data_IF_639897315998
#
_entry.id   IF_639897315998
#
_cell.length_a   1.000
_cell.length_b   1.000
_cell.length_c   1.000
_cell.angle_alpha   90.00
_cell.angle_beta   90.00
_cell.angle_gamma   90.00
#
_symmetry.space_group_name_H-M   'P 1'
#
loop_
_entity.id
_entity.type
_entity.pdbx_description
1 polymer ?
#
# COMPACT_ATOMS: atom_id res chain seq x y z
N UNK A 1 16.57 -5.60 96.39
CA UNK A 1 17.00 -6.95 95.71
C UNK A 1 15.62 -6.87 94.61
N UNK A 2 16.14 -6.46 93.54
CA UNK A 2 15.26 -5.93 92.20
C UNK A 2 15.39 -7.14 90.88
N UNK A 3 14.93 -8.34 90.66
CA UNK A 3 15.48 -9.15 89.42
C UNK A 3 14.90 -8.17 88.19
N UNK A 4 15.69 -8.24 87.62
CA UNK A 4 16.04 -7.39 85.66
C UNK A 4 15.39 -8.17 85.22
N UNK A 5 14.46 -8.84 83.94
CA UNK A 5 14.12 -9.99 83.23
C UNK A 5 14.36 -9.29 81.84
N UNK A 6 15.61 -9.71 81.58
CA UNK A 6 16.30 -9.41 79.56
C UNK A 6 14.56 -9.90 78.85
N UNK A 7 14.50 -8.91 77.61
CA UNK A 7 13.71 -9.43 76.70
C UNK A 7 13.85 -10.47 75.69
N UNK A 8 13.24 -11.28 75.11
CA UNK A 8 13.51 -12.12 74.50
C UNK A 8 13.50 -11.61 72.82
N UNK A 9 14.63 -12.04 72.16
CA UNK A 9 15.48 -11.61 71.00
C UNK A 9 14.07 -12.19 69.35
N UNK A 10 13.56 -11.25 69.03
CA UNK A 10 12.54 -12.07 68.10
C UNK A 10 13.70 -12.27 66.93
N UNK A 11 14.05 -13.48 66.76
CA UNK A 11 14.54 -13.76 65.31
C UNK A 11 13.92 -13.96 63.74
N UNK A 12 14.35 -12.79 63.18
CA UNK A 12 13.70 -12.75 61.59
C UNK A 12 14.26 -13.32 61.11
N UNK A 13 13.57 -14.60 60.69
CA UNK A 13 13.91 -15.85 59.58
C UNK A 13 13.70 -14.95 58.49
N UNK A 14 14.90 -14.94 57.37
CA UNK A 14 14.95 -14.76 56.07
C UNK A 14 13.72 -15.19 55.24
N UNK A 15 13.45 -15.17 54.21
CA UNK A 15 12.19 -15.35 53.16
C UNK A 15 13.20 -16.89 52.23
N UNK A 16 12.70 -18.03 52.91
CA UNK A 16 13.81 -19.20 52.31
C UNK A 16 14.00 -19.42 50.85
N UNK A 17 15.13 -19.83 50.21
CA UNK A 17 15.50 -19.84 48.81
C UNK A 17 14.24 -20.23 47.56
N UNK A 18 12.75 -20.76 47.81
CA UNK A 18 11.93 -21.46 47.70
C UNK A 18 11.03 -19.89 47.24
N UNK A 19 10.91 -19.32 47.95
CA UNK A 19 10.35 -17.98 47.59
C UNK A 19 10.84 -17.00 46.73
N UNK A 20 12.10 -17.11 46.30
CA UNK A 20 12.39 -16.21 45.31
C UNK A 20 12.49 -16.69 43.94
N UNK A 21 12.26 -17.88 43.37
CA UNK A 21 12.12 -18.49 42.31
C UNK A 21 10.45 -18.29 41.90
N UNK A 22 9.59 -18.05 42.69
CA UNK A 22 8.29 -17.90 42.36
C UNK A 22 7.84 -16.94 41.81
N UNK A 23 8.78 -15.65 42.08
CA UNK A 23 8.25 -14.53 41.62
C UNK A 23 8.48 -14.64 40.18
N UNK A 24 9.42 -14.70 39.72
CA UNK A 24 9.67 -14.93 38.14
C UNK A 24 8.87 -15.55 37.20
N UNK A 25 8.17 -16.66 38.53
CA UNK A 25 7.29 -17.63 37.61
C UNK A 25 5.67 -16.97 37.21
N UNK A 26 5.26 -16.42 38.77
CA UNK A 26 4.17 -15.50 38.76
C UNK A 26 4.14 -14.34 37.64
N UNK A 27 5.32 -13.59 37.43
CA UNK A 27 5.53 -12.49 36.56
C UNK A 27 5.49 -12.89 35.14
N UNK A 28 5.57 -14.33 34.78
CA UNK A 28 5.35 -14.80 33.40
C UNK A 28 4.06 -14.95 33.41
N UNK A 29 3.66 -15.87 34.31
CA UNK A 29 1.90 -16.15 34.26
C UNK A 29 1.38 -14.92 34.30
N UNK A 30 1.62 -13.82 34.88
CA UNK A 30 0.61 -12.40 34.87
C UNK A 30 1.01 -11.62 32.89
N UNK A 31 1.71 -12.20 32.02
CA UNK A 31 2.65 -12.02 31.06
C UNK A 31 1.49 -12.61 29.99
N UNK A 32 1.53 -13.82 30.43
CA UNK A 32 0.54 -14.54 29.40
C UNK A 32 -0.73 -14.55 29.67
N UNK A 33 -1.22 -14.27 30.85
CA UNK A 33 -2.52 -13.78 31.03
C UNK A 33 -3.01 -12.63 30.59
N UNK A 34 -2.37 -11.78 30.41
CA UNK A 34 -2.37 -10.76 30.16
C UNK A 34 -2.85 -10.29 28.45
N UNK A 35 -2.77 -11.29 27.52
CA UNK A 35 -2.89 -11.14 26.30
C UNK A 35 -4.12 -11.02 26.55
N UNK A 36 -5.10 -10.44 26.83
CA UNK A 36 -6.23 -10.09 26.33
C UNK A 36 -7.19 -11.06 24.55
N UNK A 37 -7.42 -12.06 24.55
CA UNK A 37 -8.23 -12.57 23.18
C UNK A 37 -8.21 -11.75 22.14
N UNK A 38 -7.25 -11.07 21.40
CA UNK A 38 -7.63 -10.68 20.24
C UNK A 38 -8.68 -11.24 18.94
N UNK A 39 -10.19 -10.78 18.60
CA UNK A 39 -10.20 -9.06 19.28
C UNK A 39 -10.87 -9.13 20.56
N UNK A 40 -11.05 -7.97 21.00
CA UNK A 40 -11.71 -8.15 22.83
C UNK A 40 -12.68 -7.34 22.06
N UNK A 41 -14.37 -7.82 22.97
CA UNK A 41 -15.54 -7.18 22.50
C UNK A 41 -15.52 -5.53 23.08
N UNK A 42 -15.93 -4.51 22.13
CA UNK A 42 -16.90 -3.35 23.14
C UNK A 42 -15.45 -2.45 22.25
N UNK A 43 -14.01 -2.86 21.70
CA UNK A 43 -12.93 -2.17 21.07
C UNK A 43 -13.59 -1.81 19.40
N UNK A 44 -12.85 -1.40 19.12
CA UNK A 44 -13.14 -0.63 17.18
C UNK A 44 -11.56 -0.95 16.80
N UNK A 45 -11.30 -1.19 15.47
CA UNK A 45 -10.21 -1.36 14.73
C UNK A 45 -10.90 -0.29 13.62
N UNK A 46 -9.22 0.53 13.65
CA UNK A 46 -9.08 1.82 13.15
C UNK A 46 -8.08 1.40 11.48
N UNK A 47 -9.17 1.42 10.12
CA UNK A 47 -8.08 1.39 9.23
C UNK A 47 -8.04 2.29 8.66
N UNK A 48 -6.73 3.14 8.70
CA UNK A 48 -6.21 3.87 8.16
C UNK A 48 -5.90 3.81 6.77
N UNK A 49 -6.61 5.23 5.84
CA UNK A 49 -6.62 4.72 4.72
C UNK A 49 -5.97 6.25 4.46
N UNK A 50 -4.12 5.92 4.00
CA UNK A 50 -3.37 7.49 3.82
C UNK A 50 -3.78 8.15 2.97
N UNK A 51 -5.11 8.41 1.59
CA UNK A 51 -5.47 9.24 0.76
C UNK A 51 -6.89 10.09 0.79
N UNK A 52 -7.21 10.77 0.11
CA UNK A 52 -8.44 11.72 0.44
C UNK A 52 -9.33 10.62 0.13
N UNK A 53 -10.28 10.76 0.50
CA UNK A 53 -12.07 9.97 0.18
C UNK A 53 -12.52 9.62 -0.78
N UNK A 54 -12.86 9.05 -1.59
CA UNK A 54 -13.29 8.47 -2.96
C UNK A 54 -12.36 8.11 -3.85
N UNK A 55 -10.90 7.98 -3.67
CA UNK A 55 -10.13 7.60 -3.99
C UNK A 55 -10.28 5.82 -4.16
N UNK A 56 -9.20 5.04 -5.34
CA UNK A 56 -9.63 3.73 -5.07
C UNK A 56 -9.12 2.93 -3.97
N UNK A 57 -8.19 3.54 -3.37
CA UNK A 57 -7.65 3.33 -1.62
C UNK A 57 -9.21 3.04 -1.02
N UNK A 58 -9.58 4.29 -0.84
CA UNK A 58 -10.77 4.79 0.10
C UNK A 58 -11.99 3.59 -0.35
N UNK A 59 -11.99 3.66 -1.65
CA UNK A 59 -13.51 2.65 -2.29
C UNK A 59 -13.28 1.44 -1.40
N UNK A 60 -11.89 0.73 -1.96
CA UNK A 60 -11.37 -0.05 -1.47
C UNK A 60 -11.99 -0.93 -0.06
N UNK A 61 -11.06 0.12 0.56
CA UNK A 61 -11.54 -0.13 2.09
C UNK A 61 -12.34 0.10 2.81
N UNK A 62 -13.54 0.48 2.61
CA UNK A 62 -14.88 0.41 2.41
C UNK A 62 -15.58 -0.60 2.00
N UNK A 63 -15.21 -0.95 0.67
CA UNK A 63 -15.61 -2.32 0.32
C UNK A 63 -15.72 -3.51 1.21
N UNK A 64 -14.75 -3.46 1.93
CA UNK A 64 -14.11 -4.53 2.78
C UNK A 64 -14.25 -4.24 4.29
N UNK A 65 -14.42 -2.79 4.63
CA UNK A 65 -14.26 -2.83 6.56
C UNK A 65 -15.80 -3.54 6.56
N UNK A 66 -17.40 -3.60 5.87
CA UNK A 66 -18.56 -4.02 6.71
C UNK A 66 -17.90 -5.67 6.90
N UNK A 67 -17.20 -6.33 6.17
CA UNK A 67 -16.82 -7.88 5.75
C UNK A 67 -15.69 -8.43 6.87
N UNK A 68 -14.89 -7.36 7.26
CA UNK A 68 -14.02 -7.42 8.35
C UNK A 68 -14.87 -7.10 10.07
N UNK A 69 -15.61 -6.13 9.95
CA UNK A 69 -16.29 -6.43 10.97
C UNK A 69 -17.59 -7.89 11.41
N UNK A 70 -17.70 -8.90 10.15
CA UNK A 70 -18.45 -10.09 10.78
C UNK A 70 -17.15 -10.88 10.66
N UNK A 71 -15.94 -10.56 9.98
CA UNK A 71 -15.23 -11.72 10.39
C UNK A 71 -14.29 -12.10 11.58
N UNK A 72 -14.55 -10.19 12.50
CA UNK A 72 -13.33 -9.83 13.62
C UNK A 72 -14.34 -9.92 14.22
N UNK A 73 -15.55 -9.49 14.52
CA UNK A 73 -16.96 -9.75 15.45
C UNK A 73 -17.09 -8.03 16.26
N UNK A 74 -16.00 -6.76 15.73
CA UNK A 74 -15.84 -5.53 16.42
C UNK A 74 -16.09 -4.47 15.33
N UNK A 75 -16.38 -3.40 15.33
CA UNK A 75 -16.99 -2.57 14.75
C UNK A 75 -15.28 -2.43 13.88
N UNK A 76 -15.57 -1.58 12.35
CA UNK A 76 -14.58 -1.24 11.94
C UNK A 76 -14.54 0.01 11.09
N UNK A 77 -13.87 1.18 11.80
CA UNK A 77 -13.64 2.65 11.67
C UNK A 77 -12.71 3.03 10.21
N UNK A 78 -13.27 3.35 8.95
CA UNK A 78 -12.44 3.74 8.17
C UNK A 78 -11.91 4.90 8.27
N UNK A 79 -10.69 5.31 8.49
CA UNK A 79 -9.81 6.93 8.42
C UNK A 79 -9.26 7.51 7.31
N UNK A 80 -9.59 8.44 5.97
CA UNK A 80 -9.35 9.10 5.91
C UNK A 80 -7.68 9.82 6.28
N UNK A 81 -6.47 9.59 6.48
CA UNK A 81 -5.66 10.37 6.65
C UNK A 81 -4.17 10.74 5.72
N UNK A 82 -4.91 11.69 4.34
CA UNK A 82 -4.04 12.16 3.67
C UNK A 82 -2.87 12.92 3.67
N UNK A 83 -1.81 13.22 2.75
CA UNK A 83 -0.80 14.43 2.88
C UNK A 83 0.03 13.55 2.89
N UNK A 84 1.42 14.37 1.96
CA UNK A 84 3.00 14.26 1.99
C UNK A 84 2.81 12.26 1.29
N UNK A 85 1.84 12.76 0.02
CA UNK A 85 2.24 11.66 -0.83
C UNK A 85 2.00 10.33 0.38
N UNK A 86 1.19 10.21 0.69
CA UNK A 86 0.65 8.99 1.61
C UNK A 86 1.48 9.30 3.46
N UNK A 87 2.56 9.66 3.24
CA UNK A 87 3.09 9.68 4.40
C UNK A 87 3.17 9.82 5.65
N UNK A 88 1.96 10.99 5.82
CA UNK A 88 0.81 11.15 6.77
C UNK A 88 0.57 9.58 7.96
N UNK A 89 -0.70 9.53 6.40
CA UNK A 89 -0.94 8.39 7.22
C UNK A 89 -0.45 6.73 7.50
N UNK A 90 0.93 6.70 6.66
CA UNK A 90 1.82 5.60 7.11
C UNK A 90 2.73 5.81 8.08
N UNK A 91 2.75 7.07 8.34
CA UNK A 91 3.85 7.11 9.80
C UNK A 91 3.19 7.15 11.31
N UNK A 92 1.51 6.92 10.84
CA UNK A 92 0.33 7.25 12.31
C UNK A 92 0.39 5.81 12.41
N UNK A 93 0.06 5.19 11.36
CA UNK A 93 0.49 3.19 11.36
C UNK A 93 1.53 2.58 11.67
N UNK A 94 2.77 3.24 11.49
CA UNK A 94 4.14 2.97 12.01
C UNK A 94 4.32 2.86 13.90
N UNK A 95 3.68 4.12 13.83
CA UNK A 95 3.63 4.48 15.51
C UNK A 95 2.78 4.26 16.22
N UNK A 96 1.39 3.72 15.37
CA UNK A 96 0.49 3.20 16.24
C UNK A 96 1.09 1.79 17.46
N UNK A 97 0.21 1.36 17.92
CA UNK A 97 0.47 0.56 19.59
C UNK A 97 0.41 -1.25 18.94
N UNK A 98 1.43 -1.67 18.66
CA UNK A 98 1.42 -2.84 18.15
C UNK A 98 0.26 -4.41 18.72
N UNK A 99 -1.13 -3.43 19.25
CA UNK A 99 -2.04 -4.56 19.43
C UNK A 99 -2.98 -4.93 18.72
N UNK A 100 -3.26 -4.55 17.51
CA UNK A 100 -4.09 -5.08 16.38
C UNK A 100 -5.21 -4.08 16.33
N UNK A 101 -5.00 -2.61 16.49
CA UNK A 101 -6.55 -2.06 16.55
C UNK A 101 -6.28 -1.01 15.78
N UNK A 102 -4.69 -0.43 15.07
CA UNK A 102 -4.71 0.23 14.00
C UNK A 102 -3.95 -0.59 12.94
N UNK A 103 -4.55 -0.30 11.88
CA UNK A 103 -3.48 -1.03 10.38
C UNK A 103 -4.27 0.21 9.18
N UNK A 104 -3.00 -0.36 8.53
CA UNK A 104 -3.21 0.80 6.68
C UNK A 104 -3.43 -0.01 5.91
N UNK A 105 -4.41 0.30 4.83
CA UNK A 105 -4.14 0.22 3.72
C UNK A 105 -3.83 1.46 2.63
N UNK A 106 -2.32 1.02 2.19
CA UNK A 106 -1.63 1.28 1.28
C UNK A 106 -1.23 1.33 0.27
N UNK A 107 -0.58 1.87 -0.65
CA UNK A 107 -0.16 2.15 -1.85
C UNK A 107 0.79 1.71 -2.17
N UNK A 108 1.38 0.31 -2.86
CA UNK A 108 2.97 0.34 -3.17
C UNK A 108 2.76 0.65 -4.82
N UNK A 109 4.09 1.08 -5.91
CA UNK A 109 5.34 1.07 -4.75
C UNK A 109 5.08 2.36 -3.79
N UNK A 110 4.16 3.79 -3.77
CA UNK A 110 4.46 4.93 -2.77
C UNK A 110 4.74 4.33 -1.62
N UNK A 111 4.48 3.96 -1.10
CA UNK A 111 4.95 3.25 0.27
C UNK A 111 6.06 3.25 0.55
N UNK A 112 7.11 2.49 -0.35
CA UNK A 112 8.32 1.43 -0.70
C UNK A 112 9.13 3.32 -1.26
N UNK A 113 8.76 4.01 -2.17
CA UNK A 113 9.68 5.04 -2.72
C UNK A 113 9.81 5.82 -1.37
N UNK A 114 8.33 6.56 -0.74
CA UNK A 114 8.54 7.24 0.40
C UNK A 114 9.98 7.38 1.09
N UNK A 115 10.50 6.19 1.80
CA UNK A 115 11.34 5.63 2.70
C UNK A 115 12.86 5.70 1.83
N UNK A 116 12.58 5.29 0.16
CA UNK A 116 13.60 5.14 -0.27
C UNK A 116 15.06 6.38 -0.38
N UNK A 117 13.50 7.39 -1.11
CA UNK A 117 13.58 8.96 -1.37
C UNK A 117 14.52 9.68 0.03
N UNK A 118 15.23 9.32 0.33
CA UNK A 118 16.32 10.16 1.87
C UNK A 118 15.86 11.82 1.76
N UNK A 119 15.49 12.11 0.71
CA UNK A 119 14.84 14.07 0.47
C UNK A 119 13.94 13.86 1.26
N UNK A 120 12.96 12.93 1.72
CA UNK A 120 11.79 13.18 1.91
C UNK A 120 11.85 12.75 3.86
N UNK A 121 12.89 12.21 4.01
CA UNK A 121 12.44 11.61 5.97
C UNK A 121 12.07 11.15 6.04
N UNK A 122 10.80 9.83 5.75
CA UNK A 122 9.88 9.51 5.90
C UNK A 122 9.31 9.19 7.06
N UNK A 123 10.31 8.93 8.26
CA UNK A 123 10.02 8.34 9.50
C UNK A 123 10.19 7.11 9.39
N UNK A 124 9.95 6.42 8.59
CA UNK A 124 9.36 4.94 8.60
C UNK A 124 10.34 4.30 7.48
N UNK A 125 10.50 2.69 7.74
CA UNK A 125 10.98 2.00 6.62
C UNK A 125 9.76 0.47 6.93
N UNK A 126 10.56 0.04 5.63
CA UNK A 126 9.80 -1.17 5.66
C UNK A 126 9.69 -2.03 6.53
N UNK A 127 10.88 -2.06 7.88
CA UNK A 127 10.61 -2.65 9.22
C UNK A 127 9.71 -2.16 9.88
N UNK A 128 9.48 -0.98 9.70
CA UNK A 128 8.60 -0.30 10.54
C UNK A 128 6.88 -0.80 10.65
N UNK A 129 6.75 -2.20 10.09
CA UNK A 129 5.19 -2.28 9.05
C UNK A 129 5.35 -3.84 9.72
N UNK A 130 4.29 -4.55 9.83
CA UNK A 130 3.98 -5.66 9.60
C UNK A 130 2.97 -6.11 8.71
N UNK A 131 3.67 -7.07 7.79
CA UNK A 131 2.50 -7.33 6.26
C UNK A 131 1.57 -8.03 6.83
N UNK A 132 0.24 -8.07 6.51
CA UNK A 132 -0.76 -8.38 6.57
C UNK A 132 -1.35 -9.18 5.62
N UNK A 133 -1.92 -8.77 4.84
CA UNK A 133 -2.22 -9.14 3.53
C UNK A 133 -2.12 -8.39 1.61
N UNK A 134 -1.72 -8.58 0.74
CA UNK A 134 -1.77 -8.04 -0.43
C UNK A 134 -2.99 -8.42 -1.42
N UNK A 135 -4.26 -7.43 -1.32
CA UNK A 135 -5.29 -7.50 -1.72
C UNK A 135 -5.70 -7.19 -3.18
N UNK A 136 -4.56 -6.36 -3.80
CA UNK A 136 -5.16 -6.08 -4.92
C UNK A 136 -3.85 -5.55 -6.26
N UNK A 137 -3.31 -5.94 -7.15
CA UNK A 137 -2.65 -5.45 -8.14
C UNK A 137 -2.96 -5.24 -9.53
N UNK A 138 -3.45 -3.83 -9.28
CA UNK A 138 -4.19 -3.00 -10.32
C UNK A 138 -3.30 -2.78 -11.74
N UNK A 139 -2.97 -3.18 -12.60
CA UNK A 139 -2.26 -3.04 -13.80
C UNK A 139 -2.13 -1.26 -14.02
N UNK A 140 -1.22 -0.60 -14.82
CA UNK A 140 -1.23 0.27 -15.07
C UNK A 140 -1.74 0.77 -16.85
N UNK A 141 -1.98 1.14 -17.44
CA UNK A 141 -2.21 1.26 -18.78
C UNK A 141 -2.25 2.52 -19.13
N UNK A 142 -0.96 2.79 -20.62
CA UNK A 142 -1.27 4.30 -21.43
C UNK A 142 -2.24 4.87 -21.88
N UNK A 143 -2.56 5.87 -21.80
CA UNK A 143 -4.10 6.06 -22.12
C UNK A 143 -3.77 7.41 -23.01
N UNK A 144 -4.93 7.58 -23.80
CA UNK A 144 -4.80 8.98 -24.85
C UNK A 144 -6.37 9.38 -24.85
N UNK A 145 -6.91 10.18 -25.25
CA UNK A 145 -7.93 10.27 -25.95
C UNK A 145 -8.33 9.87 -26.72
N UNK A 146 -9.32 9.61 -27.22
CA UNK A 146 -10.30 8.63 -28.23
C UNK A 146 -10.15 8.93 -29.62
N UNK A 147 -10.14 10.35 -29.75
CA UNK A 147 -9.85 10.86 -30.63
C UNK A 147 -8.13 11.50 -31.41
N UNK A 148 -7.72 10.86 -30.42
CA UNK A 148 -6.05 10.97 -30.32
C UNK A 148 -5.68 10.11 -31.61
N UNK A 149 -4.73 11.09 -32.18
CA UNK A 149 -3.69 9.99 -33.46
C UNK A 149 -3.29 9.07 -32.98
N UNK A 150 -2.80 9.06 -31.69
CA UNK A 150 -2.21 7.82 -31.17
C UNK A 150 -2.35 6.60 -30.73
N UNK A 151 -2.62 5.85 -32.01
CA UNK A 151 -3.22 4.08 -31.48
C UNK A 151 -2.43 3.05 -31.09
N UNK A 152 -1.25 3.51 -30.95
CA UNK A 152 -0.57 2.34 -30.76
C UNK A 152 0.79 2.72 -29.67
N UNK A 153 1.33 1.76 -28.94
CA UNK A 153 2.31 2.18 -28.15
C UNK A 153 3.90 2.53 -28.84
N UNK A 154 3.36 2.13 -30.42
CA UNK A 154 4.77 2.68 -31.50
C UNK A 154 4.73 3.76 -31.87
N UNK A 155 3.05 4.06 -32.05
CA UNK A 155 2.92 6.07 -32.31
C UNK A 155 3.73 6.84 -31.15
N UNK A 156 3.18 6.29 -30.14
CA UNK A 156 3.57 7.13 -29.03
C UNK A 156 4.55 7.36 -28.61
N UNK A 157 5.63 6.29 -28.84
CA UNK A 157 7.35 6.37 -29.12
C UNK A 157 7.65 7.21 -30.31
N UNK A 158 6.95 6.98 -31.30
CA UNK A 158 7.35 7.89 -32.50
C UNK A 158 7.35 9.57 -32.36
N UNK A 159 5.60 9.80 -31.64
CA UNK A 159 5.70 10.92 -31.83
C UNK A 159 6.86 11.95 -30.79
N UNK A 160 7.23 10.81 -29.65
CA UNK A 160 7.81 11.61 -28.27
C UNK A 160 9.43 11.59 -28.99
N UNK A 161 10.04 10.90 -30.06
CA UNK A 161 11.02 10.74 -30.51
C UNK A 161 11.52 12.12 -31.27
N UNK A 162 10.28 12.15 -32.10
CA UNK A 162 10.31 13.59 -33.24
C UNK A 162 10.08 14.46 -32.53
N UNK A 163 9.91 14.83 -30.95
CA UNK A 163 9.53 15.83 -30.35
C UNK A 163 9.79 15.99 -28.94
N UNK A 164 11.08 15.55 -28.86
CA UNK A 164 11.79 15.12 -27.28
C UNK A 164 11.61 16.83 -26.55
N UNK A 165 11.07 15.84 -25.09
CA UNK A 165 10.56 17.10 -24.19
C UNK A 165 8.94 18.25 -24.51
N UNK A 166 8.59 17.43 -25.21
CA UNK A 166 7.24 18.25 -25.48
C UNK A 166 6.22 17.44 -25.53
N UNK A 167 5.81 15.93 -25.48
CA UNK A 167 4.73 15.18 -25.56
C UNK A 167 4.52 15.75 -24.28
N UNK A 168 3.47 15.89 -23.77
CA UNK A 168 2.83 15.80 -22.29
C UNK A 168 2.34 14.54 -21.97
N UNK A 169 3.10 13.87 -20.78
CA UNK A 169 2.58 12.64 -20.05
C UNK A 169 2.04 12.93 -18.66
N UNK A 170 0.27 12.64 -18.64
CA UNK A 170 0.33 12.93 -16.99
C UNK A 170 0.55 11.75 -16.25
N UNK A 171 0.57 11.84 -14.89
CA UNK A 171 0.57 11.07 -14.10
C UNK A 171 0.03 11.14 -12.72
N UNK A 172 -0.31 10.22 -11.48
CA UNK A 172 -1.03 10.59 -10.33
C UNK A 172 -0.24 10.94 -9.66
N UNK A 173 1.19 11.60 -9.42
CA UNK A 173 2.35 12.19 -8.44
C UNK A 173 3.58 11.68 -8.77
N UNK A 174 4.55 12.57 -8.30
CA UNK A 174 6.04 11.90 -8.67
C UNK A 174 6.69 10.43 -7.97
N UNK A 175 7.55 9.69 -7.97
CA UNK A 175 7.89 8.27 -7.94
C UNK A 175 6.15 7.79 -7.56
N UNK A 176 5.26 7.53 -8.07
CA UNK A 176 4.14 6.62 -8.01
C UNK A 176 4.72 5.70 -9.25
N UNK A 177 3.36 4.51 -9.56
CA UNK A 177 3.76 3.50 -9.96
C UNK A 177 3.57 4.18 -11.66
N UNK A 178 2.89 4.95 -11.76
CA UNK A 178 2.24 5.85 -13.25
C UNK A 178 4.13 6.66 -13.44
N UNK A 179 4.58 7.61 -12.84
CA UNK A 179 5.79 7.94 -12.53
C UNK A 179 7.33 6.88 -13.37
N UNK A 180 7.00 6.04 -12.66
CA UNK A 180 8.23 5.36 -12.41
C UNK A 180 8.27 4.32 -14.00
N UNK A 181 6.74 4.04 -14.34
CA UNK A 181 6.57 3.07 -15.82
C UNK A 181 7.02 4.31 -16.72
N UNK A 182 6.65 5.35 -16.87
CA UNK A 182 7.31 6.63 -17.81
C UNK A 182 8.37 6.72 -17.85
N UNK A 183 9.32 6.95 -16.97
CA UNK A 183 10.64 6.52 -16.77
C UNK A 183 11.11 6.00 -17.49
N UNK A 184 10.77 4.01 -17.04
CA UNK A 184 11.04 3.16 -17.53
C UNK A 184 10.40 2.73 -18.96
N UNK A 185 9.50 3.60 -19.53
CA UNK A 185 9.55 3.51 -20.93
C UNK A 185 10.33 4.46 -21.81
N UNK A 186 10.76 5.60 -20.94
CA UNK A 186 11.41 6.48 -21.69
C UNK A 186 12.80 5.91 -21.90
N UNK A 187 13.67 5.39 -20.92
CA UNK A 187 14.83 4.66 -20.83
C UNK A 187 14.93 3.59 -21.94
N UNK A 188 13.76 2.60 -22.01
CA UNK A 188 14.08 1.54 -23.37
C UNK A 188 13.21 2.04 -24.40
N UNK A 189 12.81 2.98 -24.46
CA UNK A 189 12.83 3.64 -25.86
C UNK A 189 13.43 4.97 -26.82
N UNK A 190 14.50 5.16 -25.47
CA UNK A 190 15.55 6.49 -26.09
C UNK A 190 14.53 7.64 -26.13
N UNK A 191 13.54 7.86 -25.41
CA UNK A 191 12.69 9.20 -25.69
C UNK A 191 12.81 9.92 -23.84
N UNK A 192 12.22 11.16 -24.14
CA UNK A 192 12.04 11.69 -23.05
C UNK A 192 10.44 12.45 -23.57
N UNK A 193 9.70 12.44 -22.22
CA UNK A 193 8.42 12.89 -22.67
C UNK A 193 8.15 14.39 -21.32
N UNK A 194 7.63 15.39 -21.34
CA UNK A 194 7.26 16.81 -20.57
C UNK A 194 6.60 15.96 -19.51
N UNK A 195 6.78 15.32 -18.28
CA UNK A 195 6.06 14.67 -17.66
C UNK A 195 5.01 15.92 -16.48
N UNK A 196 3.80 15.79 -16.34
CA UNK A 196 3.24 16.49 -15.46
C UNK A 196 2.72 15.67 -14.32
N UNK A 197 3.30 15.91 -13.22
CA UNK A 197 2.32 15.58 -11.72
C UNK A 197 1.72 16.10 -11.08
N UNK A 198 0.38 14.90 -11.05
CA UNK A 198 -0.64 15.58 -10.64
C UNK A 198 -1.35 15.08 -9.45
N UNK A 199 -1.95 15.77 -8.17
CA UNK A 199 -2.17 15.49 -6.72
C UNK A 199 -3.51 14.30 -6.85
N UNK A 200 -3.02 13.26 -7.28
CA UNK A 200 -3.69 11.75 -7.73
C UNK A 200 -4.45 12.39 -9.01
N UNK A 201 -5.25 10.99 -9.50
CA UNK A 201 -5.61 10.68 -10.59
C UNK A 201 -6.84 10.85 -11.16
N UNK A 202 -7.91 11.61 -10.18
CA UNK A 202 -8.88 12.67 -10.74
C UNK A 202 -8.50 13.67 -11.76
N UNK A 203 -7.59 14.36 -11.06
CA UNK A 203 -6.83 15.83 -11.88
C UNK A 203 -6.03 15.46 -13.05
N UNK A 204 -5.65 14.57 -12.87
CA UNK A 204 -4.59 13.62 -13.69
C UNK A 204 -5.64 13.37 -15.27
N UNK A 205 -6.22 12.66 -14.78
CA UNK A 205 -7.49 11.91 -15.77
C UNK A 205 -8.46 12.97 -16.57
N UNK A 206 -8.93 14.48 -15.52
CA UNK A 206 -9.36 14.99 -16.34
C UNK A 206 -8.56 16.64 -17.02
N UNK A 207 -7.23 16.60 -16.63
CA UNK A 207 -6.54 16.70 -17.48
C UNK A 207 -6.14 16.34 -19.36
N UNK A 208 -6.52 15.23 -19.29
CA UNK A 208 -6.28 14.06 -20.12
C UNK A 208 -7.12 14.13 -21.10
N UNK A 209 -8.59 13.99 -20.49
CA UNK A 209 -9.84 14.58 -21.35
C UNK A 209 -9.56 15.52 -21.85
N UNK A 210 -9.52 17.09 -20.74
CA UNK A 210 -9.70 18.51 -21.93
C UNK A 210 -8.09 18.18 -22.68
N UNK A 211 -7.46 17.42 -23.14
CA UNK A 211 -6.12 17.79 -24.12
C UNK A 211 -5.30 18.37 -23.51
N UNK A 212 -5.09 18.53 -22.26
CA UNK A 212 -4.11 19.52 -21.77
C UNK A 212 -2.69 18.84 -21.58
N UNK A 213 -2.94 17.43 -21.71
CA UNK A 213 -1.66 16.36 -21.94
C UNK A 213 -2.12 15.34 -23.28
N UNK A 214 -1.11 14.54 -23.17
CA UNK A 214 -1.37 13.89 -25.29
C UNK A 214 -1.51 12.65 -24.66
N UNK A 215 -0.96 12.21 -23.58
CA UNK A 215 -0.91 10.75 -23.02
C UNK A 215 -1.05 10.79 -21.22
N UNK A 216 -1.31 9.28 -20.81
CA UNK A 216 -1.39 10.04 -19.27
C UNK A 216 -1.25 7.99 -19.23
N UNK A 217 -0.81 7.87 -17.98
CA UNK A 217 -0.72 6.46 -16.98
C UNK A 217 -1.17 6.29 -15.87
N UNK A 218 -2.61 5.55 -15.86
CA UNK A 218 -3.30 5.18 -14.70
C UNK A 218 -3.65 3.94 -14.63
N UNK A 219 -3.97 3.37 -13.67
CA UNK A 219 -4.65 1.79 -12.95
C UNK A 219 -5.87 1.49 -13.71
N UNK A 220 -5.66 0.97 -14.87
CA UNK A 220 -6.93 -0.20 -15.16
C UNK A 220 -8.30 0.47 -14.37
N UNK A 221 -8.45 0.13 -13.22
CA UNK A 221 -9.53 0.32 -12.65
C UNK A 221 -10.09 1.51 -12.30
N UNK A 222 -9.22 2.68 -12.60
CA UNK A 222 -9.58 4.31 -12.84
C UNK A 222 -9.99 4.25 -14.26
N UNK A 223 -9.64 3.80 -15.17
CA UNK A 223 -9.98 4.18 -16.81
C UNK A 223 -10.62 3.37 -17.30
N UNK A 224 -11.17 2.27 -16.82
CA UNK A 224 -11.89 1.21 -17.75
C UNK A 224 -13.20 1.68 -17.95
N UNK A 225 -13.78 2.23 -17.48
CA UNK A 225 -15.30 2.77 -17.42
C UNK A 225 -15.07 4.08 -18.55
N UNK A 226 -14.46 4.77 -18.13
CA UNK A 226 -14.20 6.11 -19.67
C UNK A 226 -13.15 5.35 -20.67
N UNK A 227 -13.44 4.23 -20.74
CA UNK A 227 -12.93 3.44 -21.79
C UNK A 227 -14.25 2.88 -22.93
N UNK A 228 -14.40 1.86 -22.11
CA UNK A 228 -16.34 1.65 -22.43
C UNK A 228 -17.02 2.69 -22.56
N UNK A 229 -17.10 3.88 -22.17
CA UNK A 229 -17.83 5.29 -22.62
C UNK A 229 -17.38 5.71 -23.71
N UNK A 230 -16.02 5.23 -24.75
CA UNK A 230 -15.43 5.82 -25.25
C UNK A 230 -14.65 7.07 -25.24
N UNK A 231 -14.71 7.55 -24.46
CA UNK A 231 -14.03 8.84 -23.41
C UNK A 231 -12.28 8.82 -23.91
N UNK A 232 -11.74 7.62 -23.69
CA UNK A 232 -10.42 7.41 -23.60
C UNK A 232 -10.04 6.01 -24.21
N UNK A 233 -8.84 6.13 -25.35
CA UNK A 233 -8.57 4.58 -25.45
C UNK A 233 -7.35 4.39 -24.78
N UNK A 234 -7.09 3.21 -24.25
CA UNK A 234 -5.38 2.14 -23.95
C UNK A 234 -4.75 1.80 -25.42
N UNK A 235 -3.58 2.23 -24.97
CA UNK A 235 -2.58 1.88 -26.33
C UNK A 235 -1.55 0.64 -25.76
N UNK A 236 -1.84 0.71 -24.65
CA UNK A 236 -1.30 -0.68 -23.81
C UNK A 236 -1.53 -0.60 -22.20
N UNK A 237 -1.65 -1.94 -22.16
CA UNK A 237 -1.29 -2.54 -20.43
C UNK A 237 0.09 -2.76 -20.10
N UNK A 238 0.37 -2.68 -18.87
CA UNK A 238 1.43 -2.67 -18.23
C UNK A 238 1.86 -3.76 -17.26
N UNK A 239 1.35 -4.61 -17.73
CA UNK A 239 1.05 -6.32 -17.12
C UNK A 239 1.55 -7.20 -18.40
N UNK A 240 2.46 -8.73 -17.57
CA UNK A 240 2.26 -9.74 -18.48
C UNK A 240 1.61 -10.33 -19.55
N UNK A 241 0.15 -10.30 -18.85
CA UNK A 241 -1.00 -10.78 -19.42
C UNK A 241 -1.97 -9.61 -19.40
N UNK A 242 -2.82 -9.58 -20.87
CA UNK A 242 -3.87 -8.93 -21.06
C UNK A 242 -4.69 -8.65 -19.77
N UNK A 243 -5.40 -7.30 -19.53
CA UNK A 243 -6.37 -7.34 -18.85
C UNK A 243 -7.55 -8.26 -18.78
N UNK A 244 -8.43 -8.54 -18.81
CA UNK A 244 -10.27 -8.54 -18.47
C UNK A 244 -10.34 -7.56 -18.56
N UNK A 245 -10.32 -6.69 -17.89
CA UNK A 245 -11.17 -5.87 -18.23
C UNK A 245 -10.92 -4.21 -19.43
N UNK A 246 -9.85 -4.61 -19.90
CA UNK A 246 -9.36 -3.56 -21.44
C UNK A 246 -9.28 -5.39 -22.34
N UNK A 247 -9.92 -5.81 -23.08
CA UNK A 247 -9.78 -7.10 -23.86
C UNK A 247 -9.67 -6.53 -25.24
N UNK A 248 -8.56 -7.30 -25.92
CA UNK A 248 -8.05 -6.89 -27.04
C UNK A 248 -7.00 -5.50 -27.02
N UNK A 249 -6.14 -5.52 -25.37
CA UNK A 249 -5.51 -4.22 -25.35
C UNK A 249 -4.23 -4.94 -25.09
N UNK A 250 -3.17 -5.00 -26.36
CA UNK A 250 -1.98 -5.34 -25.70
C UNK A 250 -0.95 -4.95 -25.19
N UNK A 251 -0.14 -5.73 -24.13
CA UNK A 251 0.28 -5.95 -23.42
C UNK A 251 1.91 -4.91 -24.09
N UNK A 252 2.16 -4.08 -23.16
CA UNK A 252 3.65 -2.93 -23.02
C UNK A 252 5.05 -4.54 -23.52
N UNK A 253 5.23 -5.62 -22.88
CA UNK A 253 5.91 -6.32 -23.33
C UNK A 253 5.54 -7.12 -24.54
N UNK A 254 4.45 -7.56 -24.84
CA UNK A 254 3.89 -7.77 -26.46
C UNK A 254 3.77 -7.02 -27.57
N UNK A 255 4.44 -5.72 -27.18
CA UNK A 255 4.68 -4.18 -28.05
C UNK A 255 6.24 -4.44 -27.85
N UNK A 256 7.26 -4.74 -27.37
CA UNK A 256 8.57 -5.23 -26.94
C UNK A 256 9.09 -4.24 -25.68
N UNK A 257 8.51 -3.67 -25.23
CA UNK A 257 8.74 -2.92 -24.11
C UNK A 257 7.96 -3.51 -22.45
N UNK A 258 9.59 -4.66 -22.18
CA UNK A 258 9.55 -5.21 -20.91
C UNK A 258 9.20 -4.27 -19.68
N UNK A 259 7.82 -3.42 -19.60
CA UNK A 259 7.26 -2.51 -18.51
C UNK A 259 6.34 -3.18 -17.67
N UNK A 260 6.10 -3.56 -16.53
CA UNK A 260 5.51 -4.46 -16.11
C UNK A 260 5.08 -3.43 -14.65
N UNK A 261 3.90 -2.18 -14.28
CA UNK A 261 3.76 -1.77 -13.50
C UNK A 261 1.88 -1.63 -13.42
N UNK A 262 1.74 -1.17 -11.68
CA UNK A 262 0.27 -1.03 -10.93
C UNK A 262 0.31 -0.82 -10.13
N UNK A 263 -1.00 -0.40 -9.66
CA UNK A 263 -0.98 0.07 -8.36
C UNK A 263 -1.15 -1.17 -7.17
N UNK A 264 -0.59 -1.83 -7.04
CA UNK A 264 -0.50 -2.66 -5.40
C UNK A 264 -1.48 -1.76 -4.13
N UNK A 265 -2.14 -2.76 -3.71
CA UNK A 265 -2.71 -2.03 -2.29
C UNK A 265 -2.90 -3.35 -1.02
N UNK A 266 -2.38 -2.72 -0.12
CA UNK A 266 -1.82 -4.07 0.68
C UNK A 266 -2.37 -3.39 1.91
N UNK A 267 -2.68 -3.93 2.79
CA UNK A 267 -2.36 -3.88 4.53
C UNK A 267 -1.21 -4.17 5.31
N UNK A 268 -1.19 -3.73 6.12
CA UNK A 268 -0.27 -3.63 7.27
C UNK A 268 -0.70 -3.04 8.74
N UNK A 269 -0.05 -3.86 9.37
CA UNK A 269 -0.73 -3.24 10.86
C UNK A 269 1.50 -2.32 11.22
N UNK A 270 1.51 -2.42 12.30
CA UNK A 270 2.77 -1.15 12.89
C UNK A 270 3.62 -2.45 13.27
N UNK A 271 4.98 -2.61 13.48
CA UNK A 271 5.95 -3.32 13.49
C UNK A 271 5.72 -3.99 15.28
N UNK A 272 5.79 -5.36 15.79
CA UNK A 272 5.84 -5.80 16.58
C UNK A 272 4.38 -6.38 17.31
N UNK A 273 3.43 -6.42 15.78
CA UNK A 273 2.27 -7.12 16.17
C UNK A 273 2.49 -8.52 17.15
N UNK A 274 2.11 -8.75 17.67
CA UNK A 274 1.87 -10.86 17.85
C UNK A 274 1.28 -11.82 16.86
N UNK A 275 1.96 -12.40 17.14
CA UNK A 275 2.30 -13.96 16.26
C UNK A 275 0.53 -13.93 16.48
N UNK A 276 0.04 -14.27 16.96
CA UNK A 276 -1.60 -14.46 17.40
C UNK A 276 -2.38 -13.32 16.59
N UNK A 277 -2.16 -12.42 16.75
CA UNK A 277 -3.31 -10.83 16.59
C UNK A 277 -2.32 -11.19 14.77
N UNK A 278 -1.40 -10.64 14.57
CA UNK A 278 -0.95 -11.02 13.01
C UNK A 278 -2.00 -12.06 12.21
N UNK A 279 -1.71 -13.28 12.82
CA UNK A 279 -2.47 -14.09 12.14
C UNK A 279 -3.90 -14.39 12.06
N UNK A 280 -4.73 -13.97 13.72
CA UNK A 280 -6.46 -13.28 13.14
C UNK A 280 -6.47 -12.43 12.17
N UNK A 281 -5.97 -11.40 12.01
CA UNK A 281 -6.30 -10.10 11.14
C UNK A 281 -5.60 -10.63 9.59
N UNK A 282 -5.15 -11.40 9.59
CA UNK A 282 -4.25 -11.95 8.20
C UNK A 282 -5.43 -12.85 7.50
N UNK A 283 -5.62 -13.79 8.71
CA UNK A 283 -7.56 -14.89 8.55
C UNK A 283 -8.50 -13.90 8.42
N UNK A 284 -8.84 -12.77 8.71
CA UNK A 284 -10.45 -11.92 8.78
C UNK A 284 -10.28 -11.53 7.53
N UNK A 285 -9.17 -10.45 6.96
CA UNK A 285 -9.02 -10.08 5.81
C UNK A 285 -8.83 -11.31 4.68
N UNK A 286 -7.71 -12.33 4.39
CA UNK A 286 -8.76 -13.66 3.44
C UNK A 286 -9.89 -13.81 3.59
N UNK A 287 -10.64 -14.01 4.76
CA UNK A 287 -12.00 -14.46 4.52
C UNK A 287 -13.24 -13.13 3.64
N UNK A 288 -12.36 -11.69 3.72
CA UNK A 288 -13.09 -10.73 3.32
C UNK A 288 -12.59 -10.57 2.24
N UNK A 289 -11.74 -10.79 1.64
CA UNK A 289 -11.18 -10.71 0.30
C UNK A 289 -11.65 -11.43 -0.52
N UNK A 290 -12.13 -13.13 -0.08
CA UNK A 290 -12.50 -14.16 -1.05
C UNK A 290 -14.31 -13.88 -0.86
N UNK A 291 -14.39 -13.45 0.05
CA UNK A 291 -16.01 -14.20 -0.34
C UNK A 291 -17.11 -12.77 -1.66
N UNK A 292 -17.74 -14.04 -1.96
CA UNK A 292 -18.54 -13.55 -3.03
C UNK A 292 -19.27 -12.33 -3.57
N UNK A 293 -19.32 -11.30 -2.30
CA UNK A 293 -19.92 -10.00 -2.42
C UNK A 293 -18.95 -9.13 -2.39
N UNK A 294 -17.59 -9.04 -2.24
CA UNK A 294 -16.38 -8.77 -2.14
C UNK A 294 -15.79 -8.67 -3.92
N UNK A 295 -15.56 -9.45 -4.20
CA UNK A 295 -15.35 -10.18 -5.70
C UNK A 295 -16.83 -9.49 -6.82
N UNK A 296 -17.56 -9.52 -6.54
CA UNK A 296 -18.68 -8.84 -7.33
C UNK A 296 -18.38 -7.29 -7.10
N UNK A 297 -18.50 -6.66 -6.15
CA UNK A 297 -17.75 -5.35 -6.03
C UNK A 297 -16.71 -4.75 -6.99
N UNK A 298 -15.67 -5.58 -6.88
CA UNK A 298 -14.47 -5.33 -7.30
C UNK A 298 -14.84 -5.43 -8.73
N UNK A 299 -15.26 -6.60 -9.16
CA UNK A 299 -15.71 -6.50 -10.59
C UNK A 299 -16.50 -5.42 -11.41
N UNK A 300 -17.46 -4.96 -10.00
CA UNK A 300 -18.52 -4.08 -10.79
C UNK A 300 -17.03 -2.67 -11.38
N UNK A 301 -16.34 -2.78 -10.11
CA UNK A 301 -15.14 -1.53 -10.34
C UNK A 301 -14.03 -1.46 -10.99
N UNK A 302 -13.68 -2.88 -11.95
CA UNK A 302 -12.99 -3.26 -12.99
C UNK A 302 -11.27 -3.51 -11.95
N UNK A 303 -11.72 -3.80 -10.98
CA UNK A 303 -10.42 -3.93 -9.98
C UNK A 303 -10.24 -5.02 -9.83
N UNK A 304 -9.06 -5.76 -10.04
CA UNK A 304 -9.04 -7.34 -10.30
C UNK A 304 -8.02 -7.36 -8.59
N UNK A 305 -9.17 -8.31 -8.16
CA UNK A 305 -8.37 -9.12 -6.67
C UNK A 305 -7.38 -9.72 -7.29
N UNK A 306 -5.87 -9.94 -6.16
CA UNK A 306 -5.05 -10.86 -5.94
C UNK A 306 -4.29 -10.87 -4.65
N UNK A 307 -4.71 -11.61 -4.06
CA UNK A 307 -4.85 -12.08 -2.75
C UNK A 307 -3.33 -12.46 -2.37
N UNK A 308 -2.44 -12.06 -1.44
CA UNK A 308 -1.37 -12.69 -0.84
C UNK A 308 -1.60 -12.51 0.38
N UNK A 309 -1.29 -14.07 1.25
CA UNK A 309 -1.03 -13.44 2.97
C UNK A 309 0.51 -13.21 2.89
N UNK A 310 0.13 -13.07 4.65
CA UNK A 310 1.99 -11.73 5.10
C UNK A 310 2.66 -12.22 4.41
N UNK A 311 3.23 -13.61 4.44
CA UNK A 311 4.36 -14.37 3.38
C UNK A 311 4.60 -13.54 2.32
N UNK A 312 3.46 -13.46 1.37
CA UNK A 312 3.63 -13.69 0.08
C UNK A 312 3.55 -12.20 -0.09
N UNK A 313 2.66 -11.20 0.42
CA UNK A 313 3.09 -9.41 0.61
C UNK A 313 4.42 -9.67 0.99
N UNK A 314 4.99 -9.92 2.09
CA UNK A 314 6.65 -9.89 2.44
C UNK A 314 7.43 -10.03 1.66
N UNK A 315 6.96 -11.13 1.06
CA UNK A 315 8.67 -11.34 -0.45
C UNK A 315 8.38 -10.13 -1.65
N UNK A 316 6.96 -9.87 -2.33
CA UNK A 316 6.67 -8.54 -3.04
C UNK A 316 7.21 -7.62 -2.96
N UNK A 317 7.22 -7.12 -1.18
CA UNK A 317 7.95 -5.51 -0.69
C UNK A 317 9.13 -5.78 -0.81
N UNK A 318 10.02 -7.00 -0.19
CA UNK A 318 11.92 -7.09 -0.82
C UNK A 318 11.78 -6.68 -2.02
N UNK A 319 11.27 -7.42 -2.97
CA UNK A 319 11.37 -7.63 -4.22
C UNK A 319 11.19 -6.45 -5.25
N UNK A 320 10.27 -5.60 -4.85
CA UNK A 320 9.80 -4.08 -5.21
C UNK A 320 11.33 -2.82 -4.90
N UNK A 321 11.62 -3.04 -3.30
CA UNK A 321 12.26 -2.79 -2.75
C UNK A 321 14.02 -2.52 -3.32
N UNK A 322 14.25 -3.88 -3.28
CA UNK A 322 15.28 -4.29 -4.47
C UNK A 322 15.65 -3.67 -5.56
N UNK A 323 14.32 -4.06 -5.96
CA UNK A 323 14.28 -2.97 -7.89
C UNK A 323 13.95 -1.49 -7.70
N UNK A 324 13.38 -1.19 -6.67
CA UNK A 324 13.01 0.58 -6.70
C UNK A 324 14.85 1.24 -6.09
N UNK A 325 15.19 0.62 -5.26
CA UNK A 325 16.55 1.17 -4.56
C UNK A 325 17.34 2.24 -5.59
N UNK A 326 18.01 1.05 -6.61
CA UNK A 326 19.03 1.74 -7.67
C UNK A 326 18.17 3.19 -8.01
N UNK A 327 16.99 2.93 -8.29
CA UNK A 327 16.00 3.94 -9.54
C UNK A 327 15.85 5.10 -8.59
N UNK A 328 15.47 5.03 -7.44
CA UNK A 328 15.09 6.12 -6.56
C UNK A 328 16.11 6.89 -6.33
N UNK A 329 17.59 6.32 -5.75
CA UNK A 329 18.87 6.62 -5.56
C UNK A 329 19.01 7.18 -6.33
N UNK A 330 19.16 7.30 -7.56
CA UNK A 330 19.76 8.21 -9.14
C UNK A 330 18.54 9.12 -9.38
N UNK A 331 17.10 8.87 -9.33
CA UNK A 331 16.40 10.23 -9.71
C UNK A 331 16.94 11.43 -8.79
N UNK A 332 16.89 10.97 -7.06
CA UNK A 332 16.88 12.18 -5.75
C UNK A 332 18.05 12.40 -5.76
N UNK A 333 19.49 11.95 -6.64
CA UNK A 333 20.57 12.67 -6.77
C UNK A 333 20.64 13.80 -7.87
N UNK A 334 19.76 13.13 -8.84
CA UNK A 334 19.29 13.93 -10.26
C UNK A 334 18.51 15.50 -9.71
N UNK A 335 17.26 14.85 -9.03
CA UNK A 335 16.74 16.17 -8.00
C UNK A 335 17.39 16.71 -7.21
N UNK A 336 18.40 16.83 -7.03
CA UNK A 336 19.42 17.71 -5.92
C UNK A 336 20.05 18.75 -6.63
N UNK A 337 20.59 18.46 -7.89
CA UNK A 337 21.55 19.00 -9.33
C UNK A 337 20.45 20.60 -9.67
N UNK A 338 18.95 20.09 -9.75
CA UNK A 338 18.55 21.63 -10.23
C UNK A 338 18.10 22.38 -9.14
#
# INVERSE_FOLDING_TARGET
>A
MVKLSRPASAGHGLPGRRAILALPALLAAHRAAAQAAFPEAGRTLQLIVPYPPGGGNDIGARALAPLLEQELGIGVVVQNRAGAASQIGMTQVARARPDGYTIGYGLWPQTTTLYLDTARQAGFTRESFTPLALHVVDPGAILVQAGSPLRSLADLVAAARARPDDLRMSDNGQLGHEHLASIRLQRLAGIRFNQIHYQGAGPAVTALLAGQTEAGIFAVGTSASLIRQGAMRAIAVLSREESPFLPGVATAVAQGYDIVAGSTRAFVGPAGLPAPVQARLAQALERAIASPEHADRMRQLSIPITFQGPEGFARYWIDEERTLGPLVAELTREGQRD
#
